data_IF_588617700724
#
_entry.id   IF_588617700724
#
_cell.length_a   1.000
_cell.length_b   1.000
_cell.length_c   1.000
_cell.angle_alpha   90.00
_cell.angle_beta   90.00
_cell.angle_gamma   90.00
#
_symmetry.space_group_name_H-M   'P 1'
#
loop_
_entity.id
_entity.type
_entity.pdbx_description
1 polymer ?
#
# COMPACT_ATOMS: atom_id res chain seq x y z
N UNK A 1 -16.14 -21.85 -3.68
CA UNK A 1 -15.40 -20.49 -4.43
C UNK A 1 -16.08 -19.49 -2.99
N UNK A 2 -15.03 -18.95 -2.53
CA UNK A 2 -15.84 -17.57 -1.77
C UNK A 2 -15.73 -16.20 -2.96
N UNK A 3 -17.19 -15.68 -2.39
CA UNK A 3 -17.60 -14.91 -3.27
C UNK A 3 -17.37 -12.87 -2.53
N UNK A 4 -16.79 -12.21 -2.79
CA UNK A 4 -16.20 -10.87 -2.88
C UNK A 4 -17.84 -10.26 -3.08
N UNK A 5 -17.86 -9.04 -2.00
CA UNK A 5 -18.76 -7.88 -2.06
C UNK A 5 -17.64 -6.42 -1.66
N UNK A 6 -17.36 -5.76 -2.91
CA UNK A 6 -17.14 -4.90 -2.26
C UNK A 6 -17.44 -3.80 -1.59
N UNK A 7 -17.50 -3.06 -1.18
CA UNK A 7 -17.45 -2.21 0.23
C UNK A 7 -17.11 -0.81 -0.01
N UNK A 8 -15.69 -0.83 -0.26
CA UNK A 8 -15.21 0.16 -0.24
C UNK A 8 -14.06 0.29 -1.41
N UNK A 9 -13.15 1.97 -1.69
CA UNK A 9 -12.23 1.73 -2.17
C UNK A 9 -11.46 2.43 -1.64
N UNK A 10 -10.22 2.21 -0.86
CA UNK A 10 -9.18 2.93 -0.07
C UNK A 10 -8.24 3.47 -1.67
N UNK A 11 -8.08 4.92 -1.34
CA UNK A 11 -7.27 5.67 -2.51
C UNK A 11 -6.16 5.91 -1.67
N UNK A 12 -4.91 6.64 -2.14
CA UNK A 12 -3.98 6.66 -1.85
C UNK A 12 -4.04 8.28 -1.01
N UNK A 13 -3.76 8.36 0.37
CA UNK A 13 -3.21 9.98 0.84
C UNK A 13 -2.70 10.58 0.04
N UNK A 14 -3.03 12.60 0.45
CA UNK A 14 -1.82 13.12 -0.98
C UNK A 14 -0.67 12.64 -0.39
N UNK A 15 -0.43 12.91 1.21
CA UNK A 15 0.73 12.86 1.90
C UNK A 15 1.30 11.83 1.59
N UNK A 16 1.03 10.62 0.99
CA UNK A 16 1.72 9.52 0.48
C UNK A 16 1.85 9.66 -0.58
N UNK A 17 1.10 10.76 -1.57
CA UNK A 17 1.29 10.84 -2.99
C UNK A 17 2.55 11.88 -2.78
N UNK A 18 2.63 12.79 -2.34
CA UNK A 18 3.68 14.11 -2.12
C UNK A 18 5.29 13.42 -1.90
N UNK A 19 5.07 12.24 -0.66
CA UNK A 19 6.15 11.44 -0.08
C UNK A 19 6.91 10.84 -1.23
N UNK A 20 6.10 10.14 -1.94
CA UNK A 20 6.33 8.92 -3.53
C UNK A 20 7.20 10.33 -4.48
N UNK A 21 6.48 11.30 -4.88
CA UNK A 21 6.65 12.11 -6.13
C UNK A 21 7.64 13.22 -5.57
N UNK A 22 8.50 13.52 -4.16
CA UNK A 22 9.26 14.07 -4.10
C UNK A 22 10.65 12.87 -3.64
N UNK A 23 10.93 11.68 -3.57
CA UNK A 23 11.78 10.85 -4.06
C UNK A 23 11.81 10.80 -5.61
N UNK A 24 11.21 11.12 -6.64
CA UNK A 24 12.05 11.10 -8.46
C UNK A 24 12.06 9.73 -8.50
N UNK A 25 10.90 8.89 -8.34
CA UNK A 25 10.96 7.53 -8.77
C UNK A 25 10.84 7.89 -10.82
N UNK A 26 11.70 7.33 -11.45
CA UNK A 26 11.24 7.25 -12.78
C UNK A 26 10.37 6.85 -13.38
N UNK A 27 9.36 5.52 -12.84
CA UNK A 27 7.78 5.55 -13.06
C UNK A 27 6.94 5.38 -11.74
N UNK A 28 5.80 5.64 -12.00
CA UNK A 28 4.80 5.39 -11.21
C UNK A 28 3.69 4.58 -11.52
N UNK A 29 3.16 3.28 -10.98
CA UNK A 29 2.37 3.14 -10.75
C UNK A 29 1.73 3.13 -9.82
N UNK A 30 -0.01 3.23 -9.46
CA UNK A 30 -0.72 2.88 -8.69
C UNK A 30 -1.73 2.12 -8.70
N UNK A 31 -1.99 1.22 -7.96
CA UNK A 31 -3.65 0.66 -7.92
C UNK A 31 -3.90 0.92 -6.65
N UNK A 32 -5.34 1.56 -6.75
CA UNK A 32 -6.33 1.28 -5.54
C UNK A 32 -6.73 0.28 -4.84
N UNK A 33 -6.39 0.17 -3.44
CA UNK A 33 -6.84 -1.06 -2.73
C UNK A 33 -8.63 -0.64 -2.70
N UNK A 34 -9.15 -2.31 -1.62
CA UNK A 34 -10.81 -1.90 -1.24
C UNK A 34 -10.58 -2.84 -0.22
N UNK A 35 -11.64 -2.57 0.47
CA UNK A 35 -12.68 -3.68 1.40
C UNK A 35 -13.67 -4.09 0.93
N UNK A 36 -13.25 -5.59 1.07
CA UNK A 36 -14.36 -6.64 0.52
C UNK A 36 -14.99 -7.34 2.25
N UNK A 37 -15.93 -7.57 1.80
CA UNK A 37 -17.05 -8.80 2.49
C UNK A 37 -17.01 -9.88 1.83
N UNK A 38 -16.58 -11.02 2.64
CA UNK A 38 -17.14 -12.19 2.05
C UNK A 38 -18.05 -12.69 2.69
N UNK A 39 -18.90 -12.54 0.87
CA UNK A 39 -20.55 -12.77 1.47
C UNK A 39 -20.68 -13.75 2.55
N UNK A 40 -22.09 -13.80 2.86
CA UNK A 40 -22.94 -14.56 3.88
C UNK A 40 -21.79 -15.05 5.20
N UNK A 41 -20.55 -14.20 5.30
CA UNK A 41 -20.06 -13.85 6.65
C UNK A 41 -19.72 -12.55 7.27
N UNK A 42 -19.28 -12.24 8.19
CA UNK A 42 -19.29 -11.35 9.23
C UNK A 42 -17.63 -10.70 8.61
N UNK A 43 -16.46 -11.63 7.68
CA UNK A 43 -15.51 -11.01 7.55
C UNK A 43 -15.06 -10.04 6.14
N UNK A 44 -14.26 -9.04 6.84
CA UNK A 44 -14.16 -8.26 6.08
C UNK A 44 -12.54 -8.51 5.69
N UNK A 45 -12.00 -8.16 4.37
CA UNK A 45 -11.06 -8.69 3.97
C UNK A 45 -10.18 -7.36 2.90
N UNK A 46 -8.97 -6.77 3.29
CA UNK A 46 -8.82 -5.10 2.97
C UNK A 46 -7.67 -5.67 1.77
N UNK A 47 -7.68 -5.76 0.70
CA UNK A 47 -6.65 -5.21 -0.25
C UNK A 47 -6.13 -3.98 -0.13
N UNK A 48 -4.84 -3.72 -0.21
CA UNK A 48 -3.95 -2.60 0.43
C UNK A 48 -3.58 -1.47 -1.01
N UNK A 49 -3.83 -0.53 -1.12
CA UNK A 49 -2.91 0.43 -1.90
C UNK A 49 -1.85 -0.03 -2.27
N UNK A 50 -1.31 -0.61 -3.64
CA UNK A 50 0.28 -0.66 -4.02
C UNK A 50 0.40 0.27 -5.06
N UNK A 51 1.84 0.33 -4.48
CA UNK A 51 2.66 1.36 -5.42
C UNK A 51 3.70 0.66 -5.98
N UNK A 52 3.89 0.71 -7.45
CA UNK A 52 5.31 0.06 -7.86
C UNK A 52 6.00 1.22 -8.65
N UNK A 53 7.52 1.26 -7.60
CA UNK A 53 7.94 2.63 -8.25
C UNK A 53 9.07 2.11 -8.47
N UNK A 54 9.73 2.81 -9.68
CA UNK A 54 10.67 2.23 -10.18
C UNK A 54 11.85 3.65 -10.06
N UNK A 55 13.24 3.00 -9.40
CA UNK A 55 14.12 3.78 -9.41
C UNK A 55 15.33 2.91 -10.25
N UNK A 56 15.78 4.13 -11.13
CA UNK A 56 16.61 3.68 -12.11
C UNK A 56 16.58 2.55 -12.62
N UNK A 57 17.34 0.98 -12.16
CA UNK A 57 17.02 -0.18 -12.18
C UNK A 57 16.63 -1.29 -11.58
N UNK A 58 16.08 -0.41 -10.17
CA UNK A 58 14.83 -1.01 -9.18
C UNK A 58 14.02 -0.42 -9.40
N UNK A 59 12.79 -1.79 -8.92
CA UNK A 59 11.43 -1.85 -8.50
C UNK A 59 11.35 -2.04 -7.33
N UNK A 60 10.86 -1.39 -6.47
CA UNK A 60 10.32 -1.08 -4.97
C UNK A 60 8.36 -1.31 -5.04
N UNK A 61 8.07 -2.54 -4.86
CA UNK A 61 6.86 -2.41 -4.78
C UNK A 61 6.44 -2.48 -3.09
N UNK A 62 5.55 -1.29 -2.71
CA UNK A 62 5.47 -0.77 -1.58
C UNK A 62 3.48 -0.86 -1.19
N UNK A 63 2.82 -1.91 -0.24
CA UNK A 63 1.43 -2.34 -0.05
C UNK A 63 1.54 -0.97 1.01
N UNK A 64 0.44 -0.36 1.06
CA UNK A 64 -0.18 0.67 2.08
C UNK A 64 -1.63 -0.26 3.01
N UNK A 65 -1.69 -0.05 3.65
CA UNK A 65 -2.80 -0.88 4.41
C UNK A 65 -3.32 0.17 5.75
N UNK A 66 -4.76 0.49 6.20
CA UNK A 66 -4.85 1.26 6.72
C UNK A 66 -4.54 0.82 8.50
N UNK A 67 -4.49 1.93 9.14
CA UNK A 67 -3.56 1.78 10.55
C UNK A 67 -3.89 1.15 11.86
N UNK A 68 -5.11 0.45 11.48
CA UNK A 68 -5.60 -1.40 12.30
C UNK A 68 -4.97 -2.24 11.76
N UNK A 69 -4.50 -2.18 10.89
CA UNK A 69 -4.66 -3.65 10.03
C UNK A 69 -3.07 -4.47 10.19
N UNK A 70 -2.24 -4.07 10.71
CA UNK A 70 -0.42 -4.09 10.22
C UNK A 70 -0.14 -3.43 11.95
N UNK A 71 -0.20 -4.23 12.95
CA UNK A 71 0.67 -3.47 14.40
C UNK A 71 1.47 -2.19 14.32
N UNK A 72 0.43 -1.11 14.03
CA UNK A 72 0.66 0.16 14.13
C UNK A 72 1.20 0.85 12.95
N UNK A 73 1.87 -0.12 12.22
CA UNK A 73 2.28 0.06 10.82
C UNK A 73 1.45 0.40 9.49
N UNK A 74 1.89 1.47 8.52
CA UNK A 74 0.84 1.12 7.27
C UNK A 74 0.93 0.42 6.00
N UNK A 75 2.83 0.88 6.36
CA UNK A 75 2.73 0.25 4.57
C UNK A 75 3.70 -1.19 5.11
N UNK A 76 3.98 -2.29 3.88
CA UNK A 76 4.53 -3.62 3.89
C UNK A 76 5.32 -3.73 2.56
N UNK A 77 6.59 -4.07 2.81
CA UNK A 77 7.23 -4.14 1.22
C UNK A 77 7.40 -5.68 1.50
N UNK A 78 6.69 -6.43 0.08
CA UNK A 78 6.57 -7.93 0.25
C UNK A 78 7.96 -8.35 -0.25
N UNK A 79 8.78 -7.68 -1.22
CA UNK A 79 10.28 -8.28 -1.06
C UNK A 79 11.08 -8.58 0.22
N UNK A 80 11.32 -7.18 1.39
CA UNK A 80 12.17 -7.84 2.46
C UNK A 80 10.56 -8.11 3.50
N UNK A 81 9.51 -8.18 3.16
CA UNK A 81 8.46 -9.29 4.54
C UNK A 81 8.36 -7.96 5.61
N UNK A 82 8.83 -6.81 5.52
CA UNK A 82 8.58 -6.48 6.57
C UNK A 82 8.17 -5.15 6.51
N UNK A 83 7.64 -4.31 8.03
CA UNK A 83 6.14 -3.42 8.11
C UNK A 83 7.11 -2.45 8.12
N UNK A 84 6.81 -1.18 7.75
CA UNK A 84 7.19 0.57 7.87
C UNK A 84 6.44 1.40 8.19
N UNK A 85 6.45 2.24 9.06
CA UNK A 85 6.02 2.98 9.16
C UNK A 85 6.19 4.44 8.16
N UNK A 86 5.50 5.40 8.47
CA UNK A 86 5.10 6.41 7.01
C UNK A 86 6.87 6.79 7.04
N UNK A 87 7.41 7.40 8.06
CA UNK A 87 8.46 8.09 8.42
C UNK A 87 9.73 6.91 8.00
N UNK A 88 10.08 5.91 8.30
CA UNK A 88 10.49 4.46 8.25
C UNK A 88 10.34 4.69 6.40
N UNK A 89 9.64 4.52 5.94
CA UNK A 89 9.00 4.67 4.15
C UNK A 89 9.99 6.00 3.67
N UNK A 90 9.86 6.80 4.03
CA UNK A 90 10.26 8.15 3.23
C UNK A 90 11.75 8.09 4.07
N UNK A 91 12.73 7.92 4.80
CA UNK A 91 13.78 7.29 4.68
C UNK A 91 14.58 6.29 3.17
N UNK A 92 13.85 5.40 3.45
CA UNK A 92 14.23 3.67 2.49
C UNK A 92 14.33 4.63 1.12
N UNK A 93 12.96 5.45 0.93
CA UNK A 93 13.06 5.86 -0.48
C UNK A 93 13.34 7.36 -0.68
N UNK A 94 14.30 8.24 0.36
CA UNK A 94 14.88 9.13 0.07
C UNK A 94 16.69 8.55 -0.41
N UNK A 95 16.94 7.70 -0.20
CA UNK A 95 17.97 7.20 -0.40
C UNK A 95 19.07 7.06 -1.95
#
# INVERSE_FOLDING_TARGET
>A
MLTFKVLDTLKPSDDVLRMITNTKPSNIKISNGQTLLIERTNIKSVEPIIYELTYRNKVIILWEYPINEIQGNHFYIPTTKETYSFNEVRKLLSQ
#
